data_IF_398257659260
#
_entry.id   IF_398257659260
#
_cell.length_a   1.000
_cell.length_b   1.000
_cell.length_c   1.000
_cell.angle_alpha   90.00
_cell.angle_beta   90.00
_cell.angle_gamma   90.00
#
_symmetry.space_group_name_H-M   'P 1'
#
loop_
_entity.id
_entity.type
_entity.pdbx_description
1 polymer ?
#
# COMPACT_ATOMS: atom_id res chain seq x y z
N UNK A 1 5.80 -11.04 -27.27
CA UNK A 1 4.94 -11.78 -26.41
C UNK A 1 4.01 -12.89 -27.47
N UNK A 2 5.46 -13.04 -28.06
CA UNK A 2 4.62 -14.52 -29.10
C UNK A 2 5.12 -15.68 -29.46
N UNK A 3 6.67 -15.54 -28.55
CA UNK A 3 7.59 -16.61 -28.45
C UNK A 3 6.92 -18.17 -27.46
N UNK A 4 6.07 -17.75 -26.00
CA UNK A 4 5.80 -18.08 -25.18
C UNK A 4 4.53 -19.27 -25.46
N UNK A 5 3.64 -18.50 -26.46
CA UNK A 5 2.29 -19.20 -26.48
C UNK A 5 2.39 -20.27 -27.30
N UNK A 6 3.28 -20.64 -28.38
CA UNK A 6 3.62 -21.58 -29.19
C UNK A 6 4.06 -23.23 -28.51
N UNK A 7 4.52 -22.69 -26.92
CA UNK A 7 5.22 -23.89 -26.36
C UNK A 7 4.58 -24.86 -25.56
N UNK A 8 3.05 -23.93 -24.91
CA UNK A 8 2.30 -24.81 -24.48
C UNK A 8 0.97 -25.67 -25.38
N UNK A 9 0.80 -24.95 -26.51
CA UNK A 9 -0.04 -25.55 -27.48
C UNK A 9 0.52 -27.06 -27.97
N UNK A 10 1.58 -26.77 -27.79
CA UNK A 10 2.42 -28.22 -28.58
C UNK A 10 2.46 -29.24 -27.37
N UNK A 11 2.83 -29.37 -26.14
CA UNK A 11 2.59 -30.05 -25.54
C UNK A 11 1.39 -30.52 -25.04
N UNK A 12 0.44 -29.93 -25.39
CA UNK A 12 -1.14 -30.99 -24.95
C UNK A 12 -2.01 -32.02 -26.01
N UNK A 13 -1.05 -31.67 -27.84
CA UNK A 13 -1.71 -32.26 -28.54
C UNK A 13 -0.42 -33.79 -28.52
N UNK A 14 0.61 -33.94 -27.82
CA UNK A 14 1.48 -35.14 -28.05
C UNK A 14 2.04 -35.64 -27.38
N UNK A 15 1.46 -35.21 -25.72
CA UNK A 15 1.46 -36.20 -23.99
C UNK A 15 0.23 -36.32 -24.16
N UNK A 16 -0.27 -37.44 -24.65
CA UNK A 16 -1.52 -38.27 -24.36
C UNK A 16 -1.20 -39.22 -23.74
N UNK A 17 -0.38 -39.43 -22.47
CA UNK A 17 -0.65 -40.54 -21.88
C UNK A 17 1.03 -41.01 -21.43
N UNK A 18 1.64 -40.32 -20.76
CA UNK A 18 2.61 -41.14 -20.03
C UNK A 18 3.71 -39.47 -19.49
N UNK A 19 3.09 -39.28 -17.93
CA UNK A 19 4.33 -39.18 -17.22
C UNK A 19 4.33 -39.42 -15.92
N UNK A 20 5.96 -39.33 -15.27
CA UNK A 20 6.24 -40.23 -14.05
C UNK A 20 5.34 -39.48 -12.96
N UNK A 21 4.94 -39.84 -11.83
CA UNK A 21 4.31 -39.43 -10.82
C UNK A 21 5.11 -37.89 -10.32
N UNK A 22 6.71 -37.97 -10.33
CA UNK A 22 6.99 -36.98 -9.68
C UNK A 22 7.08 -35.91 -10.49
N UNK A 23 6.97 -36.30 -12.02
CA UNK A 23 6.66 -34.94 -12.68
C UNK A 23 5.54 -34.26 -12.77
N UNK A 24 4.61 -35.01 -12.16
CA UNK A 24 2.69 -34.98 -11.77
C UNK A 24 2.87 -33.79 -10.38
N UNK A 25 3.85 -34.45 -10.05
CA UNK A 25 4.00 -33.36 -8.31
C UNK A 25 4.69 -32.18 -8.42
N UNK A 26 5.66 -32.59 -9.46
CA UNK A 26 6.39 -30.68 -9.80
C UNK A 26 5.43 -29.73 -10.51
N UNK A 27 4.66 -30.42 -11.40
CA UNK A 27 3.84 -29.50 -12.25
C UNK A 27 2.29 -29.38 -11.08
N UNK A 28 2.19 -29.88 -10.36
CA UNK A 28 1.02 -29.40 -9.67
C UNK A 28 2.07 -28.68 -8.16
N UNK A 29 2.80 -29.03 -7.70
CA UNK A 29 3.41 -27.49 -7.22
C UNK A 29 4.21 -26.39 -7.28
N UNK A 30 4.23 -26.45 -9.12
CA UNK A 30 4.52 -25.12 -9.82
C UNK A 30 2.76 -24.63 -10.11
N UNK A 31 1.86 -25.39 -10.48
CA UNK A 31 0.55 -24.78 -10.12
C UNK A 31 0.37 -23.91 -8.94
N UNK A 32 0.31 -24.66 -7.91
CA UNK A 32 -0.24 -24.21 -6.58
C UNK A 32 1.14 -23.01 -6.49
N UNK A 33 2.70 -22.69 -6.91
CA UNK A 33 2.94 -21.62 -6.78
C UNK A 33 2.87 -20.28 -7.39
N UNK A 34 2.27 -21.49 -8.89
CA UNK A 34 1.65 -19.85 -9.67
C UNK A 34 -0.23 -19.49 -10.16
N UNK A 35 -0.53 -20.50 -8.58
CA UNK A 35 -2.06 -19.99 -8.45
C UNK A 35 -2.09 -19.45 -7.55
N UNK A 36 -1.40 -18.47 -7.04
CA UNK A 36 -1.38 -16.75 -6.14
C UNK A 36 -2.29 -16.15 -7.03
N UNK A 37 -3.38 -16.13 -6.68
CA UNK A 37 -4.58 -15.19 -7.02
C UNK A 37 -4.06 -13.67 -7.38
N UNK A 38 -3.97 -12.56 -8.35
CA UNK A 38 -3.27 -11.27 -8.49
C UNK A 38 -3.91 -10.68 -7.10
N UNK A 39 -2.91 -10.05 -5.85
CA UNK A 39 -2.97 -9.38 -5.03
C UNK A 39 -2.99 -7.75 -5.64
N UNK A 40 -4.05 -6.46 -5.75
CA UNK A 40 -4.30 -5.52 -6.09
C UNK A 40 -3.24 -4.78 -5.29
N UNK A 41 -2.91 -4.72 -3.60
CA UNK A 41 -2.93 -4.25 -3.13
C UNK A 41 -1.34 -4.20 -2.74
N UNK A 42 -0.83 -5.68 -2.93
CA UNK A 42 0.47 -5.98 -2.30
C UNK A 42 2.15 -4.57 -3.05
N UNK A 43 2.06 -4.70 -4.49
CA UNK A 43 3.03 -3.38 -4.42
C UNK A 43 2.98 -2.44 -3.97
N UNK A 44 1.94 -1.64 -3.59
CA UNK A 44 1.99 -0.35 -2.95
C UNK A 44 1.72 -0.50 -1.35
N UNK A 45 1.11 -1.13 -0.97
CA UNK A 45 1.45 -1.75 0.58
C UNK A 45 2.59 -1.79 1.19
N UNK A 46 3.33 -2.85 0.34
CA UNK A 46 4.47 -3.24 0.62
C UNK A 46 5.50 -2.33 0.57
N UNK A 47 5.14 -1.32 -0.15
CA UNK A 47 6.05 0.36 0.07
C UNK A 47 6.00 1.65 1.13
N UNK A 48 4.18 1.40 1.16
CA UNK A 48 3.82 1.95 2.34
C UNK A 48 4.81 1.92 3.30
N UNK A 49 4.49 0.16 3.83
CA UNK A 49 4.64 -0.33 5.14
C UNK A 49 6.34 0.25 5.56
N UNK A 50 7.40 0.36 3.95
CA UNK A 50 8.68 0.45 4.05
C UNK A 50 8.74 1.66 4.87
N UNK A 51 7.99 3.15 3.79
CA UNK A 51 7.82 4.55 4.12
C UNK A 51 7.66 4.77 5.40
N UNK A 52 6.50 3.90 5.89
CA UNK A 52 6.38 4.19 7.60
C UNK A 52 7.04 3.77 8.20
N UNK A 53 7.81 2.38 8.15
CA UNK A 53 8.98 1.89 8.92
C UNK A 53 10.19 2.92 9.21
N UNK A 54 10.64 3.30 8.21
CA UNK A 54 11.78 3.92 7.47
C UNK A 54 11.76 5.90 8.62
N UNK A 55 10.09 6.21 8.33
CA UNK A 55 9.69 7.66 9.24
C UNK A 55 9.83 7.50 10.73
N UNK A 56 9.48 6.55 10.95
CA UNK A 56 9.40 6.00 12.40
C UNK A 56 11.22 5.77 13.01
N UNK A 57 12.11 5.15 12.30
CA UNK A 57 13.25 5.25 12.73
C UNK A 57 13.74 6.77 12.68
N UNK A 58 13.39 7.69 11.51
CA UNK A 58 13.77 8.56 11.52
C UNK A 58 13.58 9.64 12.84
N UNK A 59 12.32 9.51 13.21
CA UNK A 59 11.68 10.24 14.13
C UNK A 59 12.25 10.24 15.38
N UNK A 60 12.77 8.41 15.97
CA UNK A 60 13.53 8.21 16.77
C UNK A 60 14.75 8.94 17.08
N UNK A 61 15.65 9.45 15.98
CA UNK A 61 16.99 9.89 15.74
C UNK A 61 17.00 11.33 15.71
N UNK A 62 15.95 11.65 15.22
CA UNK A 62 15.96 13.13 15.26
C UNK A 62 16.37 13.53 16.48
N UNK A 63 17.21 14.61 16.67
CA UNK A 63 17.15 16.01 17.97
C UNK A 63 16.43 17.38 17.02
N UNK A 64 15.00 17.66 17.53
CA UNK A 64 13.86 18.20 17.27
C UNK A 64 14.26 19.83 17.94
N UNK A 65 15.98 19.97 18.62
CA UNK A 65 16.17 21.03 18.50
C UNK A 65 17.28 21.53 17.65
N UNK A 66 17.65 20.01 16.97
CA UNK A 66 18.55 20.85 15.54
C UNK A 66 17.85 21.30 14.83
N UNK A 67 17.92 22.24 13.91
CA UNK A 67 17.03 22.45 12.72
C UNK A 67 17.38 21.75 11.35
N UNK A 68 18.55 20.96 10.99
CA UNK A 68 18.14 20.39 9.81
C UNK A 68 17.89 19.55 9.66
N UNK A 69 17.77 18.39 11.20
CA UNK A 69 17.41 16.86 10.96
C UNK A 69 15.64 16.90 11.54
N UNK A 70 15.38 18.24 11.97
CA UNK A 70 13.56 18.56 12.53
C UNK A 70 13.08 18.70 11.01
N UNK A 71 13.77 19.52 9.93
CA UNK A 71 13.43 19.96 8.55
C UNK A 71 13.27 18.55 8.05
N UNK A 72 13.96 17.86 7.70
CA UNK A 72 14.04 16.41 7.08
C UNK A 72 13.25 15.86 8.09
N UNK A 73 13.05 15.57 9.28
CA UNK A 73 12.22 14.43 9.76
C UNK A 73 10.38 15.10 9.23
N UNK A 74 10.34 17.04 9.35
CA UNK A 74 8.86 16.85 9.10
C UNK A 74 9.15 16.71 7.80
N UNK A 75 9.47 16.67 6.91
CA UNK A 75 9.46 16.88 5.68
C UNK A 75 8.57 15.21 5.05
N UNK A 76 9.54 14.50 6.36
CA UNK A 76 9.26 12.73 5.78
C UNK A 76 7.81 12.53 6.22
N UNK A 77 7.22 13.35 7.26
CA UNK A 77 6.07 13.46 7.60
C UNK A 77 5.26 13.76 6.87
N UNK A 78 5.43 14.93 6.34
CA UNK A 78 4.13 15.72 5.21
C UNK A 78 4.10 14.35 4.08
N UNK A 79 5.44 14.07 3.63
CA UNK A 79 5.49 13.00 2.29
C UNK A 79 4.50 11.53 3.41
N UNK A 80 4.57 11.44 4.16
CA UNK A 80 3.78 10.36 4.61
C UNK A 80 1.96 10.60 4.00
N UNK A 81 1.74 11.99 5.52
CA UNK A 81 0.49 11.85 5.02
C UNK A 81 -0.31 12.02 3.37
N UNK A 82 0.74 13.01 2.91
CA UNK A 82 0.03 13.08 1.35
C UNK A 82 0.60 11.89 0.67
N UNK A 83 0.72 10.96 0.64
CA UNK A 83 0.67 9.66 -0.18
C UNK A 83 0.05 8.75 0.50
N UNK A 84 -0.42 8.40 1.80
CA UNK A 84 -1.55 7.80 2.37
C UNK A 84 -3.41 8.30 2.09
N UNK A 85 -3.16 10.12 1.82
CA UNK A 85 -4.32 10.51 1.36
C UNK A 85 -4.57 10.08 0.01
N UNK A 86 -3.43 10.25 -0.76
CA UNK A 86 -3.58 9.77 -1.90
C UNK A 86 -3.89 8.33 -1.89
N UNK A 87 -3.31 7.48 -1.32
CA UNK A 87 -3.32 6.46 -1.39
C UNK A 87 -5.12 5.94 -1.59
N UNK A 88 -5.53 5.99 0.04
CA UNK A 88 -7.54 6.01 0.15
C UNK A 88 -7.85 6.58 -0.89
N UNK A 89 -7.68 7.87 -1.43
CA UNK A 89 -8.40 8.08 -2.65
C UNK A 89 -8.59 7.27 -3.50
N UNK A 90 -7.42 6.52 -4.07
CA UNK A 90 -7.21 5.56 -4.98
C UNK A 90 -8.36 4.34 -4.88
N UNK A 91 -8.04 3.75 -3.78
CA UNK A 91 -9.02 2.97 -3.16
C UNK A 91 -10.56 2.71 -2.81
N UNK A 92 -11.22 4.21 -2.19
CA UNK A 92 -12.23 4.52 -2.42
C UNK A 92 -12.79 4.23 -4.04
N UNK A 93 -12.50 5.27 -5.30
CA UNK A 93 -12.36 5.44 -6.47
C UNK A 93 -12.32 4.31 -7.38
N UNK A 94 -11.94 3.10 -6.79
CA UNK A 94 -11.25 2.46 -8.02
C UNK A 94 -11.57 0.93 -7.52
N UNK A 95 -11.00 0.58 -5.73
CA UNK A 95 -11.34 -0.46 -5.46
C UNK A 95 -12.62 -0.55 -4.95
N UNK A 96 -12.80 -0.06 -4.07
CA UNK A 96 -14.12 -0.08 -3.19
C UNK A 96 -15.21 -0.01 -4.17
N UNK A 97 -14.85 1.00 -5.17
CA UNK A 97 -16.06 1.40 -5.73
C UNK A 97 -16.33 -0.30 -6.78
N UNK A 98 -15.54 -0.92 -7.28
CA UNK A 98 -15.46 -2.27 -8.00
C UNK A 98 -16.20 -2.94 -7.14
N UNK A 99 -16.21 -3.12 -5.61
CA UNK A 99 -17.06 -4.35 -4.90
C UNK A 99 -18.48 -3.57 -4.33
N UNK A 100 -18.46 -2.58 -4.36
CA UNK A 100 -19.95 -1.44 -4.00
C UNK A 100 -21.42 -2.27 -4.56
N UNK A 101 -21.03 -2.61 -5.70
CA UNK A 101 -22.54 -3.03 -6.04
C UNK A 101 -22.62 -4.71 -5.44
N UNK A 102 -21.71 -5.47 -4.94
CA UNK A 102 -21.71 -6.47 -4.38
C UNK A 102 -21.74 -6.48 -2.77
N UNK A 103 -20.79 -5.58 -2.20
CA UNK A 103 -20.67 -6.23 -0.88
C UNK A 103 -20.26 -4.12 -0.62
N UNK A 104 -21.69 -4.12 -0.35
CA UNK A 104 -21.99 -2.23 -0.20
C UNK A 104 -21.83 -1.98 1.22
N UNK A 105 -22.10 -3.12 2.20
CA UNK A 105 -21.83 -3.22 3.47
C UNK A 105 -20.34 -3.57 4.08
N UNK A 106 -19.43 -3.79 3.06
CA UNK A 106 -18.04 -4.00 3.40
C UNK A 106 -17.22 -2.85 3.22
N UNK A 107 -17.78 -2.25 1.90
CA UNK A 107 -17.70 -0.73 1.06
C UNK A 107 -17.31 0.53 2.80
N UNK A 108 -18.85 0.24 3.06
CA UNK A 108 -19.37 1.46 4.19
C UNK A 108 -17.95 1.56 5.24
N UNK A 109 -17.63 0.40 5.63
CA UNK A 109 -17.45 0.13 6.59
C UNK A 109 -15.50 0.02 6.47
N UNK A 110 -15.08 -0.02 5.41
CA UNK A 110 -13.78 0.52 4.90
C UNK A 110 -13.20 2.00 4.60
N UNK A 111 -14.46 2.76 4.14
CA UNK A 111 -14.46 3.82 4.17
C UNK A 111 -15.01 4.63 5.19
N UNK A 112 -15.39 4.47 6.01
CA UNK A 112 -15.34 4.66 7.39
C UNK A 112 -14.00 4.36 7.97
N UNK A 113 -13.01 3.50 8.06
CA UNK A 113 -11.98 3.69 8.15
C UNK A 113 -11.01 4.79 7.42
N UNK A 114 -11.33 5.06 6.20
CA UNK A 114 -10.61 6.18 5.55
C UNK A 114 -10.85 7.33 6.48
N UNK A 115 -11.99 7.51 6.83
CA UNK A 115 -12.26 9.04 7.45
C UNK A 115 -11.89 9.01 8.66
N UNK A 116 -11.33 7.32 9.86
CA UNK A 116 -10.57 7.99 10.54
C UNK A 116 -9.13 7.98 10.56
N UNK A 117 -8.17 7.70 9.01
CA UNK A 117 -7.16 7.85 8.78
C UNK A 117 -7.39 9.13 8.36
N UNK A 118 -7.76 10.17 7.50
CA UNK A 118 -7.99 11.41 7.40
C UNK A 118 -7.94 12.41 8.56
N UNK A 119 -8.85 12.17 9.55
CA UNK A 119 -8.42 12.68 10.42
C UNK A 119 -7.22 12.24 11.83
N UNK A 120 -6.63 11.52 11.18
CA UNK A 120 -5.05 10.95 12.06
C UNK A 120 -4.19 11.72 11.46
N UNK A 121 -3.95 12.07 9.92
CA UNK A 121 -3.93 12.60 8.94
C UNK A 121 -3.57 14.24 9.17
N UNK A 122 -5.02 14.63 9.21
CA UNK A 122 -4.90 15.85 10.19
C UNK A 122 -4.32 16.39 11.38
N UNK A 123 -4.36 15.43 12.41
CA UNK A 123 -3.66 15.41 13.70
C UNK A 123 -2.13 15.65 13.17
N UNK A 124 -1.74 14.78 12.52
CA UNK A 124 -0.37 15.20 12.07
C UNK A 124 -0.21 16.66 11.38
N UNK A 125 -0.61 17.02 10.15
CA UNK A 125 -0.81 18.33 9.74
C UNK A 125 -0.74 19.25 11.52
N UNK A 126 -1.86 19.65 11.93
CA UNK A 126 -1.74 20.31 13.17
C UNK A 126 -0.18 20.32 13.94
N UNK A 127 0.33 18.82 14.47
CA UNK A 127 1.61 19.15 14.59
C UNK A 127 2.92 19.35 14.26
N UNK A 128 2.65 19.41 12.94
CA UNK A 128 3.45 19.72 11.90
C UNK A 128 3.52 22.04 11.81
N UNK A 129 2.38 22.06 11.55
CA UNK A 129 2.19 23.53 12.03
C UNK A 129 2.63 23.73 13.16
N UNK A 130 2.39 23.47 14.61
CA UNK A 130 2.92 23.60 15.53
C UNK A 130 4.16 23.87 15.52
N UNK A 131 5.09 22.57 14.86
CA UNK A 131 6.15 22.70 15.19
C UNK A 131 6.67 23.71 13.87
N UNK A 132 6.20 24.84 12.83
CA UNK A 132 7.23 25.73 12.45
C UNK A 132 6.78 26.72 12.83
N UNK A 133 5.73 26.97 13.89
CA UNK A 133 5.58 28.68 14.23
C UNK A 133 6.32 28.61 15.58
N UNK A 134 7.00 27.36 16.00
CA UNK A 134 7.58 26.89 17.17
C UNK A 134 9.11 27.42 17.41
N UNK A 135 9.54 28.98 17.57
CA UNK A 135 10.63 29.66 17.66
C UNK A 135 11.54 29.30 19.29
N UNK A 136 11.14 28.65 20.29
CA UNK A 136 12.26 28.21 21.17
C UNK A 136 12.73 26.80 21.26
N UNK A 137 13.67 26.93 21.33
CA UNK A 137 14.14 25.50 20.78
C UNK A 137 13.47 23.89 21.61
N UNK A 138 13.03 24.51 23.34
CA UNK A 138 12.56 23.74 24.04
C UNK A 138 11.23 23.36 23.70
N UNK A 139 10.67 24.11 22.93
CA UNK A 139 9.21 24.38 22.28
C UNK A 139 8.95 23.04 21.16
N UNK A 140 10.09 23.61 20.23
CA UNK A 140 10.26 22.21 19.23
C UNK A 140 10.93 20.74 19.83
N UNK A 141 11.22 20.91 21.07
CA UNK A 141 11.55 19.67 21.47
C UNK A 141 10.47 19.01 21.78
N UNK A 142 9.52 19.46 22.60
CA UNK A 142 8.85 19.34 22.92
C UNK A 142 6.94 18.74 22.06
N UNK A 143 7.13 19.60 21.30
CA UNK A 143 6.19 19.52 19.91
C UNK A 143 6.46 18.46 19.10
N UNK A 144 8.06 18.16 18.75
CA UNK A 144 8.47 17.14 18.11
C UNK A 144 8.55 15.85 18.81
N UNK A 145 8.54 15.66 20.09
CA UNK A 145 7.85 14.89 20.78
C UNK A 145 6.07 14.16 20.67
N UNK A 146 5.48 15.19 20.70
CA UNK A 146 4.12 14.89 20.39
C UNK A 146 3.70 14.89 19.09
N UNK A 147 4.41 15.29 17.68
CA UNK A 147 4.12 14.42 16.52
C UNK A 147 4.99 13.52 16.58
N UNK A 148 5.74 12.94 17.13
CA UNK A 148 6.36 11.64 17.04
C UNK A 148 5.22 10.22 17.34
N UNK A 149 4.42 10.77 19.01
CA UNK A 149 3.28 10.15 19.53
C UNK A 149 1.98 10.21 18.27
N UNK A 150 1.78 10.90 17.57
CA UNK A 150 0.57 11.38 16.66
C UNK A 150 1.09 10.72 15.49
N UNK A 151 2.12 10.20 14.79
CA UNK A 151 2.63 9.51 13.92
C UNK A 151 2.91 7.79 13.82
N UNK A 152 3.14 7.51 15.49
CA UNK A 152 3.08 5.91 15.76
C UNK A 152 1.61 5.67 15.59
N UNK A 153 0.45 6.49 15.80
CA UNK A 153 -0.70 6.50 16.25
C UNK A 153 -1.35 6.17 14.43
N UNK A 154 -1.16 6.84 13.90
CA UNK A 154 -1.53 6.65 12.07
C UNK A 154 -0.40 5.89 11.70
N UNK A 155 0.60 5.74 11.96
CA UNK A 155 1.44 4.19 11.87
C UNK A 155 0.18 2.94 11.88
N UNK A 156 0.17 2.97 13.52
CA UNK A 156 -0.56 1.82 13.90
C UNK A 156 -1.39 1.68 13.15
N UNK A 157 -2.78 2.66 13.15
CA UNK A 157 -3.33 2.57 12.34
C UNK A 157 -3.68 2.07 10.59
N UNK A 158 -2.66 2.36 10.29
CA UNK A 158 -2.58 2.17 8.87
C UNK A 158 -1.95 0.66 8.46
N UNK A 159 -1.03 0.13 9.51
CA UNK A 159 -0.43 -0.99 9.25
C UNK A 159 -1.74 -1.98 9.58
N UNK A 160 -2.91 -1.79 10.31
CA UNK A 160 -3.73 -2.83 10.50
C UNK A 160 -4.87 -2.68 9.44
N UNK A 161 -4.76 -1.69 8.87
CA UNK A 161 -5.83 -0.70 7.99
C UNK A 161 -5.51 -1.95 6.88
N UNK A 162 -4.40 -1.62 6.17
CA UNK A 162 -3.89 -2.40 4.93
C UNK A 162 -4.24 -4.24 5.06
N UNK A 163 -3.25 -4.20 6.65
CA UNK A 163 -3.90 -5.57 6.69
C UNK A 163 -5.23 -6.31 6.71
N UNK A 164 -5.72 -5.65 6.76
CA UNK A 164 -7.64 -5.53 6.72
C UNK A 164 -7.60 -5.82 5.53
N UNK A 165 -7.89 -4.81 4.75
CA UNK A 165 -7.91 -4.93 3.28
C UNK A 165 -7.55 -6.15 2.37
N UNK A 166 -6.41 -5.98 2.74
CA UNK A 166 -5.13 -7.56 1.90
C UNK A 166 -6.01 -8.96 2.59
N UNK A 167 -6.50 -9.20 3.62
CA UNK A 167 -7.23 -10.04 4.59
C UNK A 167 -8.73 -10.25 3.83
N UNK A 168 -9.58 -8.88 3.31
CA UNK A 168 -10.85 -9.38 3.16
C UNK A 168 -11.39 -8.67 2.23
N UNK A 169 -10.62 -7.60 1.32
CA UNK A 169 -11.09 -7.29 -0.07
C UNK A 169 -10.63 -7.84 -1.15
N UNK A 170 -9.77 -8.94 -0.37
CA UNK A 170 -8.87 -9.29 -1.74
C UNK A 170 -9.69 -10.80 -2.22
N UNK A 171 -9.81 -11.37 -1.01
CA UNK A 171 -11.24 -12.90 -1.14
C UNK A 171 -12.67 -12.31 -2.17
N UNK A 172 -12.89 -11.03 -1.49
CA UNK A 172 -13.91 -10.42 -2.40
C UNK A 172 -13.54 -10.39 -3.91
N UNK A 173 -12.59 -9.56 -4.39
CA UNK A 173 -12.49 -9.27 -5.41
C UNK A 173 -11.95 -10.41 -6.63
N UNK A 174 -11.34 -11.76 -5.56
CA UNK A 174 -11.16 -12.86 -6.58
C UNK A 174 -12.37 -14.00 -6.47
N UNK A 175 -13.42 -13.15 -5.78
CA UNK A 175 -14.49 -13.77 -6.24
C UNK A 175 -15.11 -13.43 -7.61
N UNK A 176 -15.49 -11.99 -7.41
CA UNK A 176 -16.35 -11.73 -8.77
C UNK A 176 -15.68 -11.04 -10.06
N UNK A 177 -13.53 -11.14 -9.68
CA UNK A 177 -12.95 -10.38 -11.21
C UNK A 177 -12.40 -11.79 -11.23
N UNK A 178 -11.79 -11.85 -12.67
CA UNK A 178 -10.61 -12.66 -12.91
C UNK A 178 -9.30 -11.79 -12.50
N UNK A 179 -8.17 -12.09 -12.79
CA UNK A 179 -6.91 -11.53 -12.59
C UNK A 179 -6.73 -10.62 -13.83
N UNK A 180 -7.03 -11.09 -15.11
CA UNK A 180 -6.79 -9.68 -16.10
C UNK A 180 -7.90 -8.78 -16.18
N UNK A 181 -9.01 -8.89 -15.27
CA UNK A 181 -10.15 -7.63 -14.79
C UNK A 181 -9.32 -6.71 -13.57
N UNK A 182 -8.69 -7.88 -12.77
CA UNK A 182 -7.86 -6.78 -11.12
C UNK A 182 -6.63 -6.59 -12.07
N UNK A 183 -6.32 -6.71 -13.03
CA UNK A 183 -5.25 -6.16 -13.70
C UNK A 183 -5.51 -4.69 -14.43
N UNK A 184 -6.52 -4.53 -15.00
CA UNK A 184 -7.35 -3.82 -15.36
C UNK A 184 -7.48 -2.26 -14.82
N UNK A 185 -7.89 -2.71 -13.16
CA UNK A 185 -8.34 -1.69 -12.04
C UNK A 185 -6.91 -0.87 -11.63
N UNK A 186 -5.81 -2.03 -11.74
CA UNK A 186 -4.70 -1.59 -11.45
C UNK A 186 -3.83 -0.71 -12.09
N UNK A 187 -4.63 -0.58 -13.83
CA UNK A 187 -3.81 -0.19 -14.81
C UNK A 187 -5.03 1.22 -15.09
N UNK A 188 -6.02 1.39 -14.84
CA UNK A 188 -6.83 2.14 -14.27
C UNK A 188 -6.73 3.57 -13.16
N UNK A 189 -6.34 2.91 -12.06
CA UNK A 189 -5.29 3.88 -10.77
C UNK A 189 -3.97 4.18 -11.33
N UNK A 190 -3.26 3.37 -12.35
CA UNK A 190 -2.08 4.16 -12.52
C UNK A 190 -1.87 4.98 -13.27
N UNK A 191 -2.95 4.62 -13.86
CA UNK A 191 -2.97 6.22 -15.46
C UNK A 191 -3.30 7.25 -14.43
N UNK A 192 -4.04 7.57 -13.47
CA UNK A 192 -4.31 8.59 -12.79
C UNK A 192 -3.58 9.46 -12.18
N UNK A 193 -2.60 8.55 -11.66
CA UNK A 193 -1.21 8.56 -10.66
C UNK A 193 -0.28 9.67 -11.57
N UNK A 194 -0.04 11.16 -11.46
CA UNK A 194 0.79 11.94 -11.98
C UNK A 194 2.36 11.13 -12.19
N UNK A 195 3.19 11.20 -12.77
CA UNK A 195 4.72 10.68 -13.24
C UNK A 195 5.19 10.64 -11.91
N UNK A 196 5.39 12.11 -11.06
CA UNK A 196 6.19 12.56 -10.23
C UNK A 196 5.70 11.56 -8.96
N UNK A 197 4.72 11.39 -8.62
CA UNK A 197 4.21 11.27 -7.73
C UNK A 197 3.96 9.52 -7.76
N UNK A 198 3.86 8.76 -8.82
CA UNK A 198 4.10 7.16 -9.69
C UNK A 198 5.98 6.95 -9.13
N UNK A 199 6.59 8.23 -9.40
CA UNK A 199 7.94 8.03 -8.90
C UNK A 199 8.46 7.86 -7.64
N UNK A 200 7.40 8.40 -6.71
CA UNK A 200 7.99 8.02 -5.54
C UNK A 200 7.19 7.10 -4.91
N UNK A 201 5.99 6.72 -5.07
CA UNK A 201 5.65 5.18 -4.67
C UNK A 201 6.54 4.04 -5.42
N UNK A 202 7.13 4.11 -6.65
CA UNK A 202 8.18 3.25 -7.32
C UNK A 202 9.02 3.33 -6.43
N UNK A 203 9.94 4.38 -5.62
CA UNK A 203 11.05 4.05 -4.54
C UNK A 203 10.71 2.64 -3.89
N UNK A 204 9.36 3.49 -2.95
CA UNK A 204 9.23 2.52 -1.62
C UNK A 204 8.76 1.34 -2.06
N UNK A 205 7.67 1.04 -3.21
CA UNK A 205 7.68 -0.93 -3.65
C UNK A 205 8.67 -1.35 -4.23
N UNK A 206 9.85 -0.73 -4.61
CA UNK A 206 10.85 -1.39 -4.85
C UNK A 206 11.81 -1.72 -3.64
N UNK A 207 12.02 -0.78 -2.35
CA UNK A 207 12.95 -0.87 -1.26
C UNK A 207 12.15 -2.18 -0.11
N UNK A 208 10.83 -2.03 -0.14
CA UNK A 208 10.13 -2.93 0.64
C UNK A 208 10.05 -4.07 0.39
#
# INVERSE_FOLDING_TARGET
MHFMFCFCQFMNTWLGNRLPTSQLYCIQLFKLYFMQRYNIFFPIHKGLRALLCETAILLQQTSFMDADEADEAVEHVKTVVSLFESHADKEDNYVFKAIAAYEPSVVTAFEAEHVEDHALGESLEKWITAFEYAVAPSAKQSIGEELVKAFIQFMVFNLNHMAKEEKVINPILWRYYSDAELHNITLSITKEIPPQEMAYFSRWMVKG
#
